data_IF_869639532009
#
_entry.id   IF_869639532009
#
_cell.length_a   1.000
_cell.length_b   1.000
_cell.length_c   1.000
_cell.angle_alpha   90.00
_cell.angle_beta   90.00
_cell.angle_gamma   90.00
#
_symmetry.space_group_name_H-M   'P 1'
#
loop_
_entity.id
_entity.type
_entity.pdbx_description
1 polymer ?
#
# COMPACT_ATOMS: atom_id res chain seq x y z
N UNK A 1 26.45 -37.23 -11.26
CA UNK A 1 26.16 -37.78 -12.42
C UNK A 1 25.59 -39.45 -11.93
N UNK A 2 26.72 -40.18 -11.11
CA UNK A 2 26.48 -41.48 -10.93
C UNK A 2 25.19 -41.97 -10.36
N UNK A 3 25.01 -40.60 -9.08
CA UNK A 3 23.70 -41.00 -8.43
C UNK A 3 22.33 -40.84 -8.83
N UNK A 4 22.03 -40.20 -10.20
CA UNK A 4 21.49 -39.92 -11.25
C UNK A 4 20.78 -40.77 -12.27
N UNK A 5 22.04 -41.91 -12.52
CA UNK A 5 22.09 -43.14 -12.93
C UNK A 5 21.41 -44.21 -12.07
N UNK A 6 21.91 -44.12 -11.55
CA UNK A 6 21.42 -45.02 -10.24
C UNK A 6 20.09 -45.02 -10.07
N UNK A 7 19.27 -43.28 -9.55
CA UNK A 7 18.12 -43.45 -9.81
C UNK A 7 17.41 -43.40 -10.89
N UNK A 8 17.74 -43.55 -11.89
CA UNK A 8 17.51 -43.75 -13.40
C UNK A 8 17.17 -45.00 -13.53
N UNK A 9 17.59 -46.39 -12.98
CA UNK A 9 17.81 -47.31 -13.07
C UNK A 9 17.52 -47.95 -12.13
N UNK A 10 17.17 -47.32 -10.87
CA UNK A 10 16.34 -48.03 -9.82
C UNK A 10 14.36 -47.40 -10.14
N UNK A 11 14.47 -46.09 -10.79
CA UNK A 11 12.91 -46.01 -11.00
C UNK A 11 12.55 -47.05 -12.47
N UNK A 12 12.93 -47.05 -13.32
CA UNK A 12 13.28 -48.14 -14.45
C UNK A 12 12.67 -49.52 -14.36
N UNK A 13 13.51 -50.13 -13.05
CA UNK A 13 13.42 -51.49 -12.35
C UNK A 13 12.00 -51.02 -11.89
N UNK A 14 10.93 -50.30 -11.83
CA UNK A 14 9.62 -50.26 -10.77
C UNK A 14 8.91 -50.43 -12.02
N UNK A 15 8.92 -49.65 -13.01
CA UNK A 15 7.77 -50.01 -14.17
C UNK A 15 7.46 -51.02 -14.68
N UNK A 16 6.19 -51.24 -15.29
CA UNK A 16 6.23 -52.43 -16.59
C UNK A 16 6.62 -52.26 -17.72
N UNK A 17 6.38 -53.75 -18.10
CA UNK A 17 6.60 -53.90 -19.87
C UNK A 17 6.48 -53.10 -20.73
N UNK A 18 5.29 -52.74 -20.91
CA UNK A 18 4.42 -51.33 -20.89
C UNK A 18 4.97 -50.08 -21.45
N UNK A 19 5.18 -49.73 -20.16
CA UNK A 19 5.80 -48.64 -19.83
C UNK A 19 7.43 -48.04 -20.07
N UNK A 20 8.20 -49.04 -20.08
CA UNK A 20 9.24 -49.81 -20.26
C UNK A 20 9.51 -49.04 -21.72
N UNK A 21 8.85 -50.00 -23.08
CA UNK A 21 8.83 -49.75 -24.22
C UNK A 21 8.29 -48.32 -24.69
N UNK A 22 7.47 -47.68 -23.79
CA UNK A 22 6.83 -46.19 -24.31
C UNK A 22 8.12 -45.31 -23.95
N UNK A 23 8.86 -45.35 -23.00
CA UNK A 23 9.97 -44.14 -22.90
C UNK A 23 11.08 -45.06 -23.70
N UNK A 24 11.61 -46.20 -23.85
CA UNK A 24 12.23 -46.59 -24.92
C UNK A 24 12.42 -46.02 -26.18
N UNK A 25 10.91 -46.11 -26.84
CA UNK A 25 10.02 -45.45 -27.97
C UNK A 25 10.58 -43.76 -27.70
N UNK A 26 10.22 -43.35 -26.69
CA UNK A 26 10.08 -41.68 -26.29
C UNK A 26 11.70 -41.49 -26.42
N UNK A 27 12.83 -42.21 -26.05
CA UNK A 27 14.28 -41.82 -26.60
C UNK A 27 14.86 -42.07 -27.73
N UNK A 28 14.37 -42.74 -28.39
CA UNK A 28 14.64 -43.50 -29.76
C UNK A 28 14.05 -41.93 -30.63
N UNK A 29 13.20 -42.07 -30.64
CA UNK A 29 12.64 -40.34 -31.41
C UNK A 29 13.64 -38.93 -31.17
N UNK A 30 13.58 -38.87 -29.98
CA UNK A 30 15.25 -37.94 -29.21
C UNK A 30 16.17 -38.25 -29.71
N UNK A 31 17.09 -39.57 -29.92
CA UNK A 31 17.91 -39.68 -30.84
C UNK A 31 17.82 -39.41 -32.27
N UNK A 32 17.01 -39.77 -32.95
CA UNK A 32 16.56 -39.83 -34.35
C UNK A 32 16.41 -38.23 -34.41
N UNK A 33 15.93 -37.25 -33.61
CA UNK A 33 15.95 -35.69 -33.48
C UNK A 33 17.59 -35.19 -33.69
N UNK A 34 18.08 -35.62 -33.15
CA UNK A 34 19.64 -35.39 -32.60
C UNK A 34 20.36 -35.97 -34.15
N UNK A 35 20.24 -36.83 -34.44
CA UNK A 35 20.55 -37.74 -35.75
C UNK A 35 20.60 -36.36 -36.90
N UNK A 36 19.43 -36.28 -37.14
CA UNK A 36 19.21 -35.18 -38.28
C UNK A 36 19.34 -34.06 -38.22
N UNK A 37 19.98 -33.66 -36.93
CA UNK A 37 20.81 -32.16 -36.49
C UNK A 37 22.43 -32.54 -36.86
N UNK A 38 22.68 -33.40 -36.82
CA UNK A 38 23.96 -33.96 -37.04
C UNK A 38 24.54 -34.56 -38.46
N UNK A 39 23.46 -34.73 -38.82
CA UNK A 39 23.48 -34.97 -40.58
C UNK A 39 23.65 -33.53 -41.34
N UNK A 40 22.74 -32.60 -40.72
CA UNK A 40 22.57 -31.28 -41.15
C UNK A 40 23.67 -30.52 -41.19
N UNK A 41 24.15 -30.44 -39.40
CA UNK A 41 26.25 -30.27 -39.43
C UNK A 41 26.61 -30.42 -40.14
N UNK A 42 27.05 -32.02 -40.19
CA UNK A 42 27.64 -32.54 -41.15
C UNK A 42 27.71 -32.28 -43.13
N UNK A 43 26.62 -32.17 -43.09
CA UNK A 43 26.91 -31.74 -44.33
C UNK A 43 27.18 -30.28 -44.78
N UNK A 44 26.60 -29.43 -43.72
CA UNK A 44 27.06 -27.93 -43.62
C UNK A 44 29.02 -27.84 -43.57
N UNK A 45 29.55 -28.95 -42.69
CA UNK A 45 30.68 -28.91 -42.50
C UNK A 45 31.34 -29.23 -43.87
N UNK A 46 30.66 -30.47 -44.80
CA UNK A 46 31.43 -30.75 -46.10
C UNK A 46 30.84 -29.74 -46.75
N UNK A 47 30.19 -29.02 -47.03
CA UNK A 47 30.32 -28.14 -48.18
C UNK A 47 31.30 -26.74 -47.72
N UNK A 48 31.96 -26.48 -46.53
CA UNK A 48 33.01 -25.67 -46.59
C UNK A 48 34.34 -26.85 -46.65
N UNK A 49 34.51 -27.89 -46.72
CA UNK A 49 35.35 -28.86 -47.45
C UNK A 49 35.11 -28.66 -48.86
N UNK A 50 34.15 -28.31 -49.64
CA UNK A 50 34.04 -28.64 -51.03
C UNK A 50 35.17 -27.16 -51.33
N UNK A 51 34.47 -26.09 -50.96
CA UNK A 51 35.00 -24.75 -50.91
C UNK A 51 36.65 -24.55 -50.47
N UNK A 52 36.94 -25.06 -49.48
CA UNK A 52 37.93 -25.12 -48.92
C UNK A 52 39.34 -26.04 -50.27
N UNK A 53 38.68 -27.12 -50.85
CA UNK A 53 39.48 -27.72 -51.97
C UNK A 53 39.25 -26.87 -53.22
N UNK A 54 38.49 -26.02 -53.80
CA UNK A 54 38.28 -25.50 -55.04
C UNK A 54 39.52 -24.44 -54.52
N UNK A 55 39.61 -23.91 -53.33
CA UNK A 55 40.66 -22.47 -52.86
C UNK A 55 41.93 -23.10 -52.61
N UNK A 56 41.95 -24.30 -52.55
CA UNK A 56 43.51 -25.01 -52.52
C UNK A 56 43.81 -25.06 -53.85
N UNK A 57 43.59 -25.64 -54.86
CA UNK A 57 43.24 -25.78 -55.67
C UNK A 57 43.92 -24.25 -56.93
N UNK A 58 43.25 -23.75 -56.73
CA UNK A 58 43.53 -21.80 -57.29
C UNK A 58 44.90 -21.48 -56.12
N UNK A 59 44.90 -21.97 -55.47
CA UNK A 59 46.40 -21.39 -54.70
C UNK A 59 47.69 -23.04 -54.77
N UNK A 60 47.03 -24.41 -55.59
CA UNK A 60 47.85 -24.86 -55.88
C UNK A 60 48.80 -25.53 -54.34
N UNK A 61 47.81 -25.78 -53.59
CA UNK A 61 48.08 -26.10 -52.02
C UNK A 61 48.10 -27.93 -52.11
N UNK A 62 48.65 -28.37 -51.21
CA UNK A 62 48.33 -29.73 -51.01
C UNK A 62 46.75 -29.80 -50.07
N UNK A 63 46.42 -30.68 -50.41
CA UNK A 63 44.84 -31.44 -50.12
C UNK A 63 45.01 -31.71 -48.24
N UNK A 64 46.50 -32.46 -47.72
CA UNK A 64 46.66 -32.84 -46.57
C UNK A 64 47.25 -32.09 -46.37
N UNK A 65 47.28 -31.91 -44.79
CA UNK A 65 48.38 -30.84 -44.31
C UNK A 65 48.28 -31.71 -42.71
N UNK A 66 48.88 -32.34 -42.19
CA UNK A 66 49.01 -33.30 -41.01
C UNK A 66 48.95 -32.60 -39.77
N UNK A 67 49.27 -30.74 -39.81
CA UNK A 67 49.92 -29.86 -38.65
C UNK A 67 48.36 -29.06 -38.49
N UNK A 68 47.46 -29.33 -39.44
CA UNK A 68 46.08 -28.41 -39.07
C UNK A 68 45.38 -29.67 -38.44
N UNK A 69 45.49 -30.97 -38.68
CA UNK A 69 44.73 -31.98 -38.29
C UNK A 69 44.53 -32.11 -37.23
N UNK A 70 46.32 -32.27 -36.68
CA UNK A 70 46.62 -32.26 -35.04
C UNK A 70 45.83 -31.25 -34.59
N UNK A 71 46.06 -29.55 -35.40
CA UNK A 71 45.11 -28.64 -34.08
C UNK A 71 43.70 -28.83 -34.63
N UNK A 72 43.17 -29.74 -35.04
CA UNK A 72 41.65 -29.62 -35.07
C UNK A 72 41.24 -30.66 -34.27
N UNK A 73 42.32 -32.05 -33.83
CA UNK A 73 42.17 -33.38 -32.84
C UNK A 73 42.42 -32.24 -31.48
N UNK A 74 43.32 -31.74 -31.49
CA UNK A 74 43.16 -31.21 -29.80
C UNK A 74 42.33 -30.04 -30.04
N UNK A 75 41.89 -29.43 -30.42
CA UNK A 75 40.35 -28.09 -30.03
C UNK A 75 39.28 -29.15 -29.89
N UNK A 76 38.78 -30.13 -30.71
CA UNK A 76 37.72 -31.16 -30.18
C UNK A 76 37.71 -32.07 -29.23
N UNK A 77 39.07 -32.55 -29.00
CA UNK A 77 39.18 -33.00 -27.15
C UNK A 77 39.05 -32.36 -25.95
N UNK A 78 39.14 -30.72 -26.52
CA UNK A 78 38.84 -29.87 -25.43
C UNK A 78 37.51 -29.80 -25.18
N UNK A 79 36.25 -29.62 -26.74
CA UNK A 79 34.95 -29.51 -25.80
C UNK A 79 34.38 -30.83 -25.53
N UNK A 80 34.98 -32.21 -25.22
CA UNK A 80 34.28 -32.98 -24.89
C UNK A 80 33.80 -33.29 -23.18
N UNK A 81 32.18 -33.36 -23.13
CA UNK A 81 31.90 -33.46 -21.85
C UNK A 81 31.74 -35.01 -21.55
N UNK A 82 31.54 -35.07 -20.51
CA UNK A 82 31.11 -36.36 -19.76
C UNK A 82 29.40 -37.16 -20.37
N UNK A 83 29.16 -37.96 -20.94
CA UNK A 83 29.49 -39.65 -20.87
C UNK A 83 30.75 -39.89 -21.81
N UNK A 84 30.59 -38.99 -22.98
CA UNK A 84 31.70 -39.31 -24.11
C UNK A 84 33.28 -38.75 -23.66
N UNK A 85 34.02 -40.40 -24.07
CA UNK A 85 35.47 -39.44 -24.02
C UNK A 85 35.89 -39.19 -24.76
N UNK A 86 37.53 -38.41 -24.56
CA UNK A 86 38.18 -37.40 -25.62
C UNK A 86 38.81 -38.47 -26.71
N UNK A 87 39.28 -39.79 -26.20
CA UNK A 87 39.24 -40.76 -27.43
C UNK A 87 38.58 -41.25 -28.16
N UNK A 88 37.43 -41.24 -27.65
CA UNK A 88 36.33 -41.67 -28.97
C UNK A 88 35.50 -40.67 -29.46
N UNK A 89 35.51 -39.05 -29.22
CA UNK A 89 34.73 -38.56 -30.32
C UNK A 89 36.20 -38.24 -31.35
N UNK A 90 37.35 -38.29 -31.01
CA UNK A 90 38.74 -38.18 -31.98
C UNK A 90 38.49 -39.53 -33.37
N UNK A 91 38.06 -40.48 -33.08
CA UNK A 91 38.08 -41.66 -33.29
C UNK A 91 36.55 -41.17 -34.80
N UNK A 92 35.68 -40.22 -33.87
CA UNK A 92 34.41 -39.82 -34.95
C UNK A 92 34.84 -38.94 -35.91
N UNK A 93 35.71 -37.94 -35.48
CA UNK A 93 36.39 -36.85 -36.21
C UNK A 93 37.07 -37.41 -36.96
N UNK A 94 38.46 -38.37 -36.61
CA UNK A 94 39.14 -38.68 -38.15
C UNK A 94 38.17 -39.18 -39.03
N UNK A 95 37.16 -40.10 -38.91
CA UNK A 95 36.14 -40.63 -40.45
C UNK A 95 35.69 -39.30 -40.88
N UNK A 96 34.86 -38.18 -40.31
CA UNK A 96 34.52 -36.97 -40.57
C UNK A 96 35.90 -36.32 -41.35
N UNK A 97 37.15 -36.06 -41.03
CA UNK A 97 38.51 -35.24 -41.57
C UNK A 97 38.72 -36.65 -42.88
N UNK A 98 38.50 -37.62 -43.14
CA UNK A 98 39.05 -38.72 -44.00
C UNK A 98 37.77 -38.53 -45.17
N UNK A 99 36.68 -38.17 -45.08
CA UNK A 99 35.46 -37.81 -45.84
C UNK A 99 35.82 -36.68 -46.44
N UNK A 100 36.37 -35.48 -45.85
CA UNK A 100 36.33 -34.21 -46.03
C UNK A 100 37.71 -34.44 -47.17
N UNK A 101 38.47 -35.31 -47.37
CA UNK A 101 39.81 -35.36 -47.22
C UNK A 101 39.22 -35.92 -48.69
N UNK A 102 38.72 -37.29 -49.27
CA UNK A 102 38.29 -37.53 -50.21
C UNK A 102 37.53 -36.80 -51.38
N UNK A 103 36.70 -35.87 -50.20
CA UNK A 103 36.25 -34.68 -51.70
C UNK A 103 36.66 -33.94 -51.76
N UNK A 104 37.63 -33.28 -50.83
CA UNK A 104 38.81 -32.28 -51.27
C UNK A 104 39.43 -32.58 -52.50
N UNK A 105 39.85 -33.86 -52.56
CA UNK A 105 40.63 -34.46 -53.31
C UNK A 105 40.19 -34.85 -54.72
N UNK A 106 38.22 -35.39 -54.62
CA UNK A 106 37.58 -35.34 -55.95
C UNK A 106 37.12 -34.24 -56.55
N UNK A 107 36.81 -32.99 -55.89
CA UNK A 107 36.87 -31.57 -56.22
C UNK A 107 38.42 -31.14 -57.13
N UNK A 108 38.84 -31.24 -56.56
CA UNK A 108 40.81 -31.19 -56.68
C UNK A 108 40.57 -31.42 -58.21
N UNK A 109 40.86 -32.76 -58.55
CA UNK A 109 41.13 -33.64 -59.92
C UNK A 109 40.18 -33.49 -60.61
N UNK A 110 38.39 -33.50 -60.26
CA UNK A 110 37.51 -33.48 -61.32
C UNK A 110 36.95 -32.15 -61.51
N UNK A 111 37.05 -31.33 -60.73
CA UNK A 111 36.27 -30.27 -61.40
C UNK A 111 35.34 -29.39 -61.37
N UNK A 112 34.25 -29.03 -60.37
CA UNK A 112 32.96 -28.35 -60.54
C UNK A 112 31.91 -30.02 -59.92
N UNK A 113 32.42 -30.82 -59.51
CA UNK A 113 31.39 -31.85 -59.57
C UNK A 113 30.09 -31.77 -58.61
N UNK A 114 30.37 -31.31 -57.51
CA UNK A 114 29.27 -30.43 -56.25
C UNK A 114 28.96 -29.14 -57.26
N UNK A 115 27.64 -29.48 -57.30
CA UNK A 115 26.42 -27.81 -57.49
C UNK A 115 26.21 -27.24 -56.47
N UNK A 116 27.36 -26.21 -56.17
CA UNK A 116 26.92 -25.35 -54.78
C UNK A 116 26.07 -24.45 -54.87
N UNK A 117 24.88 -24.95 -55.12
CA UNK A 117 23.45 -24.53 -54.86
C UNK A 117 23.61 -23.68 -53.90
N UNK A 118 23.76 -22.47 -53.77
CA UNK A 118 23.61 -21.35 -52.59
C UNK A 118 22.16 -21.25 -52.14
N UNK A 119 21.51 -22.42 -52.06
CA UNK A 119 20.17 -22.47 -51.58
C UNK A 119 20.26 -21.45 -50.47
N UNK A 120 20.39 -20.07 -50.69
CA UNK A 120 20.27 -19.05 -49.59
C UNK A 120 19.22 -19.67 -48.60
N UNK A 121 20.18 -19.82 -47.76
CA UNK A 121 18.82 -19.59 -46.32
C UNK A 121 19.07 -18.23 -45.99
N UNK A 122 18.29 -17.04 -46.85
CA UNK A 122 18.05 -16.14 -46.73
C UNK A 122 16.35 -16.17 -46.51
N UNK A 123 16.23 -16.56 -45.12
CA UNK A 123 14.41 -16.44 -44.62
C UNK A 123 14.42 -14.75 -45.72
N UNK A 124 14.14 -15.07 -47.04
CA UNK A 124 13.74 -14.05 -47.93
C UNK A 124 12.76 -13.31 -47.78
N UNK A 125 12.24 -12.36 -46.73
CA UNK A 125 10.75 -11.78 -46.61
C UNK A 125 10.16 -11.41 -48.25
N UNK A 126 11.15 -11.34 -48.96
CA UNK A 126 10.62 -10.72 -50.44
C UNK A 126 10.17 -12.19 -51.17
N UNK A 127 10.39 -13.56 -50.37
CA UNK A 127 9.68 -14.77 -51.21
C UNK A 127 8.39 -15.16 -50.33
N UNK A 128 8.05 -14.54 -49.11
CA UNK A 128 6.55 -15.07 -48.27
C UNK A 128 5.73 -14.58 -48.73
N UNK A 129 5.86 -13.04 -49.20
CA UNK A 129 4.31 -12.15 -49.23
C UNK A 129 5.18 -11.36 -50.83
N UNK A 130 3.40 -12.11 -51.71
CA UNK A 130 3.83 -10.97 -53.19
C UNK A 130 3.44 -9.59 -52.70
N UNK A 131 3.93 -9.05 -53.46
CA UNK A 131 3.73 -7.42 -53.56
C UNK A 131 2.29 -7.20 -53.05
N UNK A 132 1.27 -7.96 -53.59
CA UNK A 132 -0.23 -8.08 -53.48
C UNK A 132 -0.86 -8.16 -51.87
N UNK A 133 0.08 -9.37 -51.27
CA UNK A 133 0.00 -9.59 -50.04
C UNK A 133 0.34 -9.10 -48.89
N UNK A 134 2.08 -8.40 -49.35
CA UNK A 134 2.96 -7.22 -48.66
C UNK A 134 1.65 -6.09 -48.19
N UNK A 135 0.77 -5.69 -49.36
CA UNK A 135 -0.15 -4.53 -49.32
C UNK A 135 -1.53 -4.69 -48.77
N UNK A 136 -1.56 -5.89 -48.68
CA UNK A 136 -2.93 -6.65 -48.00
C UNK A 136 -2.55 -6.92 -46.36
N UNK A 137 -0.83 -7.19 -46.01
CA UNK A 137 -0.30 -7.47 -44.36
C UNK A 137 -0.66 -5.84 -43.80
N UNK A 138 0.12 -4.94 -45.10
CA UNK A 138 0.17 -3.68 -44.42
C UNK A 138 -1.37 -2.66 -43.80
N UNK A 139 -2.31 -3.31 -44.93
CA UNK A 139 -3.64 -2.42 -45.10
C UNK A 139 -4.25 -2.98 -43.72
N UNK A 140 -4.28 -4.42 -43.34
CA UNK A 140 -4.62 -5.38 -42.23
C UNK A 140 -3.70 -4.40 -40.58
N UNK A 141 -2.65 -3.93 -40.93
CA UNK A 141 -1.49 -3.36 -39.33
C UNK A 141 -2.18 -2.05 -39.70
N UNK A 142 -2.74 -0.99 -40.24
CA UNK A 142 -2.74 -0.04 -40.54
C UNK A 142 -4.83 0.17 -40.36
N UNK A 143 -5.13 -0.89 -40.28
CA UNK A 143 -6.63 -0.82 -39.92
C UNK A 143 -6.53 -1.42 -38.13
N UNK A 144 -5.43 -2.02 -37.86
CA UNK A 144 -5.72 -2.35 -36.37
C UNK A 144 -4.91 -1.25 -35.65
N UNK A 145 -4.56 -0.83 -36.31
CA UNK A 145 -3.50 0.35 -35.46
C UNK A 145 -4.72 1.53 -35.52
N UNK A 146 -5.41 2.09 -36.92
CA UNK A 146 -6.63 2.86 -36.64
C UNK A 146 -7.23 2.88 -35.75
N UNK A 147 -7.58 1.35 -35.47
CA UNK A 147 -8.66 0.69 -34.35
C UNK A 147 -8.30 1.24 -33.15
N UNK A 148 -6.95 0.59 -32.44
CA UNK A 148 -6.22 1.02 -31.52
C UNK A 148 -6.20 2.40 -31.38
N UNK A 149 -6.01 3.31 -32.13
CA UNK A 149 -5.86 4.86 -32.17
C UNK A 149 -7.22 5.18 -31.96
N UNK A 150 -8.87 4.89 -32.64
CA UNK A 150 -9.91 5.48 -32.10
C UNK A 150 -9.88 4.83 -31.38
N UNK A 151 -9.86 3.54 -30.67
CA UNK A 151 -10.13 3.03 -29.19
C UNK A 151 -9.57 3.86 -28.00
N UNK A 152 -8.22 4.41 -28.25
CA UNK A 152 -7.71 4.68 -26.59
C UNK A 152 -7.08 6.09 -26.95
N UNK A 153 -7.54 6.78 -28.06
CA UNK A 153 -6.86 8.57 -28.03
C UNK A 153 -8.54 9.16 -28.40
N UNK A 154 -9.52 8.30 -28.83
CA UNK A 154 -10.73 9.21 -28.61
C UNK A 154 -11.24 9.51 -27.16
N UNK A 155 -11.86 11.08 -27.53
CA UNK A 155 -12.27 11.34 -26.07
C UNK A 155 -13.41 10.35 -25.49
N UNK A 156 -12.99 9.82 -23.95
CA UNK A 156 -14.96 10.35 -23.70
C UNK A 156 -15.47 10.81 -22.88
N UNK A 157 -16.84 10.70 -23.14
CA UNK A 157 -17.93 12.01 -22.75
C UNK A 157 -18.67 10.83 -21.60
N UNK A 158 -18.76 12.03 -20.28
CA UNK A 158 -19.83 11.57 -19.29
C UNK A 158 -20.77 12.44 -19.28
N UNK A 159 -22.50 12.26 -18.87
CA UNK A 159 -23.22 12.76 -18.39
C UNK A 159 -23.28 13.76 -17.28
N UNK A 160 -23.79 14.70 -17.16
CA UNK A 160 -23.84 15.77 -16.40
C UNK A 160 -22.85 16.54 -16.28
N UNK A 161 -22.56 17.50 -14.38
CA UNK A 161 -21.71 18.82 -14.32
C UNK A 161 -20.20 18.01 -14.45
N UNK A 162 -19.59 18.84 -15.09
CA UNK A 162 -18.00 18.40 -15.73
C UNK A 162 -17.00 19.75 -14.23
N UNK A 163 -16.26 19.81 -13.68
CA UNK A 163 -15.53 17.93 -13.23
C UNK A 163 -16.50 17.19 -12.32
N UNK A 164 -16.53 15.97 -12.90
CA UNK A 164 -17.21 14.78 -12.00
C UNK A 164 -16.16 14.70 -10.80
N UNK A 165 -16.68 14.66 -9.26
CA UNK A 165 -15.43 14.05 -8.15
C UNK A 165 -15.71 12.59 -8.23
N UNK A 166 -14.48 12.35 -8.25
CA UNK A 166 -14.56 11.10 -8.40
C UNK A 166 -13.53 10.36 -7.16
N UNK A 167 -14.03 9.31 -5.79
CA UNK A 167 -13.23 9.83 -4.84
C UNK A 167 -12.77 7.88 -4.80
N UNK A 168 -11.52 7.88 -4.67
CA UNK A 168 -10.90 6.63 -4.42
C UNK A 168 -10.13 6.04 -2.92
N UNK A 169 -10.60 5.03 -2.23
CA UNK A 169 -10.48 4.77 -0.87
C UNK A 169 -8.91 4.45 -0.55
N UNK A 170 -8.37 4.13 0.57
CA UNK A 170 -7.20 3.75 1.01
C UNK A 170 -7.22 2.71 0.59
N UNK A 171 -6.44 1.39 -0.17
CA UNK A 171 -6.21 0.14 -0.35
C UNK A 171 -7.20 -0.36 -1.01
N UNK A 172 -8.43 0.53 -1.67
CA UNK A 172 -9.16 0.06 -2.83
C UNK A 172 -8.67 -0.71 -4.40
N UNK A 173 -8.95 -1.75 -4.74
CA UNK A 173 -8.57 -2.69 -5.58
C UNK A 173 -8.61 -1.87 -6.82
N UNK A 174 -7.92 -2.23 -7.63
CA UNK A 174 -7.71 -1.59 -9.47
C UNK A 174 -9.14 -1.83 -9.79
N UNK A 175 -9.72 -2.90 -10.01
CA UNK A 175 -10.88 -3.57 -10.30
C UNK A 175 -12.01 -2.94 -9.95
N UNK A 176 -12.06 -2.63 -8.80
CA UNK A 176 -13.23 -1.86 -7.89
C UNK A 176 -13.26 -0.02 -8.60
N UNK A 177 -11.87 0.42 -8.74
CA UNK A 177 -12.05 1.40 -9.21
C UNK A 177 -12.43 1.90 -10.88
N UNK A 178 -12.10 0.75 -11.75
CA UNK A 178 -12.25 0.44 -13.27
C UNK A 178 -14.20 0.40 -13.05
N UNK A 179 -14.85 -0.62 -12.25
CA UNK A 179 -16.04 -0.48 -12.50
C UNK A 179 -16.64 0.25 -11.76
N UNK A 180 -16.33 1.24 -11.27
CA UNK A 180 -16.72 2.11 -10.58
C UNK A 180 -16.74 3.87 -11.83
N UNK A 181 -15.58 3.82 -12.24
CA UNK A 181 -15.00 4.57 -13.52
C UNK A 181 -16.57 4.25 -14.54
N UNK A 182 -16.61 2.76 -14.98
CA UNK A 182 -17.79 2.34 -16.13
C UNK A 182 -18.73 2.74 -15.74
N UNK A 183 -19.47 2.10 -14.27
CA UNK A 183 -20.54 2.34 -13.65
C UNK A 183 -21.34 4.34 -13.88
N UNK A 184 -19.95 5.25 -13.76
CA UNK A 184 -20.26 6.31 -13.80
C UNK A 184 -19.83 7.22 -15.10
N UNK A 185 -19.95 6.28 -16.26
CA UNK A 185 -20.19 6.68 -17.84
C UNK A 185 -18.53 7.20 -17.70
N UNK A 186 -17.79 7.85 -16.98
CA UNK A 186 -16.31 8.08 -17.42
C UNK A 186 -15.72 6.87 -18.38
N UNK A 187 -15.74 6.00 -18.49
CA UNK A 187 -15.06 5.20 -19.70
C UNK A 187 -16.45 4.28 -20.29
N UNK A 188 -15.96 3.61 -21.30
CA UNK A 188 -16.72 2.76 -21.95
C UNK A 188 -16.79 1.32 -22.06
N UNK A 189 -15.45 0.92 -21.42
CA UNK A 189 -15.00 -0.42 -21.77
C UNK A 189 -14.14 -0.59 -20.35
N UNK A 190 -14.19 -1.58 -19.34
CA UNK A 190 -13.93 -1.58 -18.19
C UNK A 190 -12.38 -2.38 -18.80
N UNK A 191 -12.53 -3.42 -20.20
CA UNK A 191 -10.98 -3.64 -20.30
C UNK A 191 -10.29 -2.93 -20.88
N UNK A 192 -10.45 -2.02 -21.67
CA UNK A 192 -9.86 -1.33 -21.91
C UNK A 192 -8.88 -0.03 -21.66
N UNK A 193 -9.91 0.03 -20.19
CA UNK A 193 -9.00 0.44 -19.03
C UNK A 193 -7.95 -0.50 -18.00
N UNK A 194 -8.17 -1.29 -18.07
CA UNK A 194 -6.93 -2.30 -17.65
C UNK A 194 -5.85 -2.38 -18.35
N UNK A 195 -6.40 -2.55 -20.04
CA UNK A 195 -4.70 -2.76 -21.04
C UNK A 195 -4.07 -1.21 -20.83
N UNK A 196 -5.12 0.05 -20.58
CA UNK A 196 -3.95 0.84 -20.59
C UNK A 196 -3.39 1.30 -19.30
N UNK A 197 -3.73 0.66 -18.17
CA UNK A 197 -3.22 0.49 -16.41
C UNK A 197 -2.10 -0.28 -16.69
N UNK A 198 -2.11 -1.26 -17.54
CA UNK A 198 -1.09 -2.66 -17.72
C UNK A 198 0.06 -1.54 -18.10
N UNK A 199 -0.03 -1.06 -19.43
CA UNK A 199 0.82 0.15 -20.07
C UNK A 199 1.21 1.13 -19.66
N UNK A 200 1.05 1.48 -18.47
CA UNK A 200 2.07 2.32 -17.61
C UNK A 200 2.56 2.07 -16.13
N UNK A 201 1.94 0.86 -15.82
CA UNK A 201 2.61 0.18 -14.77
C UNK A 201 1.64 0.40 -13.32
N UNK A 202 0.31 1.10 -13.60
CA UNK A 202 -0.22 2.06 -12.98
C UNK A 202 -1.14 1.01 -11.69
N UNK A 203 -1.50 -0.11 -12.23
CA UNK A 203 -2.17 -1.22 -11.61
C UNK A 203 -2.60 -0.81 -9.76
N UNK A 204 -1.06 -0.69 -8.94
CA UNK A 204 -0.74 -0.34 -7.61
C UNK A 204 -0.52 1.35 -7.15
N UNK A 205 -0.32 2.14 -8.02
CA UNK A 205 0.29 3.63 -8.78
C UNK A 205 -0.80 4.55 -8.17
N UNK A 206 -2.02 4.49 -8.29
CA UNK A 206 -3.56 5.23 -7.96
C UNK A 206 -3.29 5.58 -6.33
N UNK A 207 -3.30 6.95 -6.27
CA UNK A 207 -3.24 6.82 -5.03
C UNK A 207 -4.63 7.78 -4.22
N UNK A 208 -5.38 7.48 -2.96
CA UNK A 208 -6.06 7.46 -2.36
C UNK A 208 -6.66 9.09 -1.92
N UNK A 209 -7.67 9.47 -3.39
CA UNK A 209 -7.75 11.01 -3.15
C UNK A 209 -9.06 11.11 -3.29
N UNK A 210 -9.83 12.19 -3.77
CA UNK A 210 -10.69 12.60 -4.30
C UNK A 210 -10.29 13.60 -5.40
N UNK A 211 -10.84 13.11 -7.07
CA UNK A 211 -10.21 13.08 -8.22
C UNK A 211 -11.32 14.45 -9.15
N UNK A 212 -10.74 15.51 -9.81
CA UNK A 212 -11.90 16.13 -10.57
C UNK A 212 -11.62 15.68 -11.72
N UNK A 213 -12.79 14.72 -11.99
CA UNK A 213 -12.15 14.24 -13.80
C UNK A 213 -13.13 15.31 -14.69
N UNK A 214 -12.10 16.40 -15.28
CA UNK A 214 -12.71 16.87 -16.28
C UNK A 214 -13.47 15.81 -17.69
N UNK A 215 -14.36 16.05 -18.27
CA UNK A 215 -14.80 15.68 -19.20
C UNK A 215 -14.11 15.51 -20.41
N UNK A 216 -14.03 14.56 -21.73
CA UNK A 216 -13.51 14.52 -22.72
C UNK A 216 -12.01 14.14 -22.44
N UNK A 217 -11.80 13.13 -21.36
CA UNK A 217 -10.33 12.18 -21.54
C UNK A 217 -10.90 11.08 -22.42
N UNK A 218 -9.66 10.74 -23.14
CA UNK A 218 -9.63 9.78 -23.62
C UNK A 218 -8.60 8.38 -22.58
N UNK A 219 -8.52 7.19 -22.64
CA UNK A 219 -8.21 6.65 -21.67
C UNK A 219 -6.69 6.35 -21.34
N UNK A 220 -5.58 6.99 -21.92
CA UNK A 220 -4.21 7.36 -21.67
C UNK A 220 -4.66 8.95 -20.84
N UNK A 221 -4.81 9.67 -21.41
CA UNK A 221 -5.19 11.25 -20.53
C UNK A 221 -5.59 10.77 -19.01
N UNK A 222 -7.00 10.14 -18.74
CA UNK A 222 -7.40 10.06 -18.08
C UNK A 222 -6.25 9.14 -16.55
N UNK A 223 -5.67 7.65 -17.36
CA UNK A 223 -4.61 7.21 -16.31
C UNK A 223 -3.68 8.46 -15.95
N UNK A 224 -3.04 8.96 -16.89
CA UNK A 224 -2.36 9.86 -16.51
C UNK A 224 -2.87 11.24 -15.99
N UNK A 225 -4.14 11.08 -15.42
CA UNK A 225 -4.74 12.24 -14.88
C UNK A 225 -5.17 11.57 -13.86
N UNK A 226 -5.31 10.28 -12.96
CA UNK A 226 -5.18 9.70 -12.15
C UNK A 226 -3.82 8.86 -11.39
N UNK A 227 -2.66 9.29 -11.90
CA UNK A 227 -1.19 8.72 -11.38
C UNK A 227 -0.59 10.40 -11.25
N UNK A 228 -1.04 11.20 -11.50
CA UNK A 228 -0.09 12.74 -11.76
C UNK A 228 -0.84 13.99 -11.51
N UNK A 229 -2.46 13.71 -11.99
CA UNK A 229 -3.76 15.03 -11.84
C UNK A 229 -3.79 15.74 -10.48
N UNK A 230 -4.23 16.88 -10.68
CA UNK A 230 -5.09 17.45 -9.17
C UNK A 230 -5.47 16.67 -8.69
N UNK A 231 -5.39 16.22 -7.58
CA UNK A 231 -6.37 15.25 -6.52
C UNK A 231 -5.89 15.44 -5.04
N UNK A 232 -7.32 16.16 -4.36
CA UNK A 232 -7.15 15.93 -2.96
C UNK A 232 -6.64 14.74 -2.49
N UNK A 233 -5.24 14.17 -2.00
CA UNK A 233 -5.02 13.06 -1.16
C UNK A 233 -6.10 12.71 -0.03
N UNK A 234 -6.22 11.68 0.30
CA UNK A 234 -6.70 11.53 1.59
C UNK A 234 -5.59 11.04 2.57
N UNK A 235 -5.61 11.71 4.06
CA UNK A 235 -4.84 11.70 4.69
C UNK A 235 -5.37 11.42 5.87
N UNK A 236 -4.61 10.41 6.60
CA UNK A 236 -4.41 10.20 8.20
C UNK A 236 -4.29 11.03 9.28
N UNK A 237 -5.07 12.10 9.81
CA UNK A 237 -5.29 13.06 11.23
C UNK A 237 -5.52 12.79 12.07
N UNK A 238 -4.53 12.38 13.42
CA UNK A 238 -5.03 12.13 14.43
C UNK A 238 -5.21 13.84 15.62
N UNK A 239 -6.37 13.45 15.96
CA UNK A 239 -6.52 14.35 16.80
C UNK A 239 -6.15 13.78 18.21
N UNK A 240 -5.22 14.59 18.91
CA UNK A 240 -5.45 13.96 20.56
C UNK A 240 -6.15 13.96 21.32
N UNK A 241 -5.92 13.31 22.68
CA UNK A 241 -6.74 13.54 23.72
C UNK A 241 -6.48 14.99 24.80
N UNK A 242 -7.45 15.33 25.15
CA UNK A 242 -7.62 16.83 25.97
C UNK A 242 -7.13 17.61 24.91
N UNK A 243 -7.14 18.19 23.98
CA UNK A 243 -7.22 19.33 22.74
C UNK A 243 -8.46 20.28 23.47
N UNK A 244 -8.19 21.12 23.02
CA UNK A 244 -9.26 22.33 22.44
C UNK A 244 -9.87 22.28 20.97
N UNK A 245 -10.75 23.44 20.96
CA UNK A 245 -11.21 23.38 19.35
C UNK A 245 -9.86 23.94 18.51
N UNK A 246 -9.47 24.84 18.74
CA UNK A 246 -8.34 25.80 18.41
C UNK A 246 -7.04 24.66 17.67
N UNK A 247 -7.01 24.13 18.86
CA UNK A 247 -6.00 22.65 18.24
C UNK A 247 -6.36 21.85 17.78
N UNK A 248 -7.58 21.61 17.43
CA UNK A 248 -8.10 20.66 16.48
C UNK A 248 -8.25 21.82 14.98
N UNK A 249 -8.62 22.87 15.25
CA UNK A 249 -8.86 23.81 13.81
C UNK A 249 -7.18 23.81 13.01
N UNK A 250 -6.17 23.76 13.97
CA UNK A 250 -5.06 24.33 13.68
C UNK A 250 -4.52 22.75 13.28
N UNK A 251 -4.73 21.60 13.37
CA UNK A 251 -4.28 20.45 13.17
C UNK A 251 -4.70 20.14 12.05
N UNK A 252 -6.03 20.46 11.73
CA UNK A 252 -6.58 20.44 10.49
C UNK A 252 -6.04 20.85 9.40
N UNK A 253 -6.06 22.37 9.66
CA UNK A 253 -5.26 23.43 9.04
C UNK A 253 -3.91 22.94 8.23
N UNK A 254 -3.47 22.40 9.27
CA UNK A 254 -1.60 22.21 8.58
C UNK A 254 -2.02 20.50 8.03
N UNK A 255 -3.03 20.02 8.79
CA UNK A 255 -2.78 18.33 7.53
C UNK A 255 -3.41 18.17 6.74
N UNK A 256 -4.76 19.48 5.81
CA UNK A 256 -5.49 19.59 4.89
C UNK A 256 -5.90 20.44 3.97
N UNK A 257 -4.76 21.56 4.52
CA UNK A 257 -5.01 22.92 4.05
C UNK A 257 -6.25 23.84 3.82
N UNK A 258 -6.51 23.73 5.12
CA UNK A 258 -8.23 24.55 5.09
C UNK A 258 -8.17 25.49 5.85
N UNK A 259 -9.22 26.37 5.80
CA UNK A 259 -9.22 27.46 7.10
C UNK A 259 -9.92 26.95 8.44
N UNK A 260 -9.03 27.28 9.23
CA UNK A 260 -9.16 26.98 10.55
C UNK A 260 -9.66 28.04 11.62
N UNK A 261 -10.50 29.26 11.11
CA UNK A 261 -11.28 30.04 11.29
C UNK A 261 -12.51 29.49 10.61
N UNK A 262 -12.96 29.16 9.56
CA UNK A 262 -14.14 28.34 9.45
C UNK A 262 -14.30 27.32 10.32
N UNK A 263 -13.49 26.20 10.52
CA UNK A 263 -13.33 25.40 11.66
C UNK A 263 -14.23 25.91 13.31
N UNK A 264 -13.49 26.78 13.68
CA UNK A 264 -13.57 27.51 15.20
C UNK A 264 -14.89 27.95 15.09
N UNK A 265 -15.22 29.08 13.65
CA UNK A 265 -16.46 29.53 13.44
C UNK A 265 -17.76 28.58 13.54
N UNK A 266 -17.87 27.13 12.73
CA UNK A 266 -18.48 26.56 13.00
C UNK A 266 -18.82 25.63 13.80
N UNK A 267 -17.78 25.43 14.69
CA UNK A 267 -17.46 24.24 16.36
C UNK A 267 -18.20 25.45 17.18
N UNK A 268 -18.55 26.69 17.08
CA UNK A 268 -19.38 27.56 17.84
C UNK A 268 -20.53 27.99 16.79
N UNK A 269 -21.05 27.76 16.27
CA UNK A 269 -22.14 27.98 15.35
C UNK A 269 -23.70 27.12 16.02
N UNK A 270 -24.20 28.38 16.99
CA UNK A 270 -25.69 27.76 17.56
C UNK A 270 -26.87 26.64 16.98
N UNK A 271 -26.68 27.22 15.31
CA UNK A 271 -27.80 26.89 14.30
C UNK A 271 -26.99 25.03 14.27
N UNK A 272 -25.79 24.93 14.17
CA UNK A 272 -25.26 23.65 13.42
C UNK A 272 -25.32 22.58 14.69
N UNK A 273 -25.15 23.28 16.31
CA UNK A 273 -25.30 22.55 17.33
C UNK A 273 -26.63 22.02 17.75
N UNK A 274 -27.49 22.96 17.38
CA UNK A 274 -28.61 22.86 17.52
C UNK A 274 -28.82 21.54 16.11
N UNK A 275 -28.51 21.70 15.86
CA UNK A 275 -29.54 20.39 14.28
C UNK A 275 -28.49 19.24 14.54
N UNK A 276 -27.09 19.26 15.19
CA UNK A 276 -26.68 18.18 16.18
C UNK A 276 -27.40 17.87 16.88
N UNK A 277 -28.12 18.20 17.85
CA UNK A 277 -29.10 17.90 19.20
C UNK A 277 -28.41 17.53 19.98
N UNK A 278 -27.22 18.96 20.17
CA UNK A 278 -26.02 18.94 21.33
C UNK A 278 -26.51 20.07 22.24
N UNK A 279 -26.72 19.55 23.50
CA UNK A 279 -26.85 20.62 24.59
C UNK A 279 -26.02 21.90 24.84
N UNK A 280 -25.37 21.77 24.56
CA UNK A 280 -23.96 22.80 24.67
C UNK A 280 -24.38 23.95 24.23
N UNK A 281 -22.82 25.00 23.97
CA UNK A 281 -23.15 26.33 23.42
C UNK A 281 -21.46 25.81 22.30
N UNK A 282 -20.80 25.03 22.50
CA UNK A 282 -20.12 24.43 21.21
C UNK A 282 -19.70 22.62 21.43
N UNK A 283 -19.12 22.78 19.94
CA UNK A 283 -18.86 21.21 19.75
C UNK A 283 -17.27 20.86 20.72
N UNK A 284 -17.27 21.32 21.65
CA UNK A 284 -16.19 21.18 22.58
C UNK A 284 -16.55 19.80 23.51
N UNK A 285 -15.65 19.01 23.35
CA UNK A 285 -15.89 17.51 24.26
C UNK A 285 -16.90 16.74 23.12
N UNK A 286 -16.92 17.02 21.80
CA UNK A 286 -17.83 16.46 20.99
C UNK A 286 -16.96 15.77 19.91
N UNK A 287 -15.46 16.27 19.65
CA UNK A 287 -14.46 16.26 18.54
C UNK A 287 -14.12 15.02 19.32
N UNK A 288 -14.23 13.44 18.78
CA UNK A 288 -13.73 12.46 19.42
C UNK A 288 -12.40 12.90 19.37
N UNK A 289 -11.26 12.41 20.12
CA UNK A 289 -9.96 12.37 19.74
C UNK A 289 -9.88 10.42 19.12
N UNK A 290 -9.41 10.23 17.75
CA UNK A 290 -9.20 9.60 16.74
C UNK A 290 -7.93 9.77 15.88
N UNK A 291 -7.76 9.13 14.91
CA UNK A 291 -7.28 9.09 13.99
C UNK A 291 -8.46 8.78 12.54
N UNK A 292 -8.04 9.96 12.05
CA UNK A 292 -9.69 10.34 10.74
C UNK A 292 -8.65 10.43 9.17
N UNK A 293 -9.61 9.61 8.52
CA UNK A 293 -9.57 9.76 7.27
C UNK A 293 -10.22 10.56 6.36
N UNK A 294 -9.14 11.97 6.16
CA UNK A 294 -10.01 12.91 5.59
C UNK A 294 -9.16 13.03 4.42
N UNK A 295 -9.70 14.02 3.12
CA UNK A 295 -9.72 14.04 1.89
C UNK A 295 -9.08 15.91 2.20
N UNK A 296 -7.46 16.21 1.96
CA UNK A 296 -7.50 17.43 1.40
C UNK A 296 -8.05 18.70 0.91
N UNK A 297 -7.84 19.56 0.84
CA UNK A 297 -9.20 20.68 0.68
C UNK A 297 -10.84 20.71 0.83
N UNK A 298 -11.03 19.65 1.83
CA UNK A 298 -12.35 19.27 2.27
C UNK A 298 -12.77 20.67 3.10
N UNK A 299 -14.21 20.84 2.47
CA UNK A 299 -15.06 21.56 3.33
C UNK A 299 -14.85 21.92 4.77
N UNK A 300 -15.12 22.58 5.94
CA UNK A 300 -14.86 22.88 6.79
C UNK A 300 -16.14 22.03 7.52
N UNK A 301 -17.51 22.54 6.73
CA UNK A 301 -18.39 21.79 7.17
C UNK A 301 -18.52 19.77 6.88
N UNK A 302 -17.96 19.42 6.24
CA UNK A 302 -17.61 18.04 5.79
C UNK A 302 -16.70 17.60 6.97
N UNK A 303 -15.63 18.08 6.94
CA UNK A 303 -14.88 17.62 7.97
C UNK A 303 -15.41 17.35 9.48
N UNK A 304 -16.43 18.32 10.15
CA UNK A 304 -16.91 18.53 11.04
C UNK A 304 -17.86 17.81 11.34
N UNK A 305 -19.09 17.20 10.01
CA UNK A 305 -19.80 16.19 10.08
C UNK A 305 -19.21 14.82 10.13
N UNK A 306 -18.24 14.28 9.45
CA UNK A 306 -17.04 13.13 9.26
C UNK A 306 -16.73 13.35 11.21
N UNK A 307 -16.03 14.12 11.60
CA UNK A 307 -15.80 13.99 13.08
C UNK A 307 -17.05 13.63 13.92
N UNK A 308 -18.04 14.44 13.88
CA UNK A 308 -19.51 14.47 14.66
C UNK A 308 -20.28 13.08 14.61
N UNK A 309 -20.02 12.17 13.30
CA UNK A 309 -20.27 11.10 13.20
C UNK A 309 -19.81 10.01 13.75
N UNK A 310 -18.02 10.07 13.68
CA UNK A 310 -17.14 9.01 14.57
C UNK A 310 -17.91 9.46 16.23
N UNK A 311 -18.02 10.41 16.27
CA UNK A 311 -18.49 10.76 17.78
C UNK A 311 -20.20 9.88 18.07
N UNK A 312 -20.76 9.73 16.91
CA UNK A 312 -22.28 9.27 17.24
C UNK A 312 -22.08 8.29 17.22
N UNK A 313 -21.09 7.53 16.09
CA UNK A 313 -20.68 5.91 15.88
C UNK A 313 -20.22 5.36 17.43
N UNK A 314 -19.10 5.90 17.73
CA UNK A 314 -18.27 6.02 19.48
C UNK A 314 -19.80 5.83 20.67
N UNK A 315 -21.11 6.56 20.36
CA UNK A 315 -21.91 7.08 21.41
C UNK A 315 -23.04 6.25 21.03
N UNK A 316 -22.72 4.78 20.89
CA UNK A 316 -23.59 4.05 20.68
C UNK A 316 -25.25 3.40 21.64
N UNK A 317 -26.15 3.16 21.37
CA UNK A 317 -27.25 2.72 22.21
C UNK A 317 -26.94 2.47 23.82
N UNK A 318 -26.39 1.68 23.76
CA UNK A 318 -25.90 0.89 25.08
C UNK A 318 -25.34 1.78 26.34
N UNK A 319 -24.43 3.00 25.71
CA UNK A 319 -24.21 3.81 26.29
C UNK A 319 -24.90 5.25 26.53
N UNK A 320 -25.97 5.49 25.40
CA UNK A 320 -27.18 6.35 25.72
C UNK A 320 -28.01 6.01 27.06
N UNK A 321 -28.34 4.17 26.55
CA UNK A 321 -29.49 4.06 27.87
C UNK A 321 -28.67 4.13 29.15
N UNK A 322 -27.79 3.55 29.03
CA UNK A 322 -26.60 4.00 30.80
C UNK A 322 -26.37 5.31 31.05
N UNK A 323 -26.75 5.97 30.47
CA UNK A 323 -26.55 8.01 30.88
C UNK A 323 -27.34 7.78 31.44
N UNK A 324 -29.18 7.62 30.84
CA UNK A 324 -30.04 7.66 31.30
C UNK A 324 -30.32 7.22 32.45
N UNK A 325 -29.93 5.68 32.72
CA UNK A 325 -29.92 4.67 33.81
C UNK A 325 -29.03 5.93 35.29
N UNK A 326 -28.31 6.40 34.97
CA UNK A 326 -27.46 7.03 35.76
C UNK A 326 -27.71 8.71 36.38
N UNK A 327 -28.80 8.93 35.33
CA UNK A 327 -29.61 10.41 35.89
C UNK A 327 -28.73 11.53 35.31
N UNK A 328 -27.52 11.04 34.34
CA UNK A 328 -26.93 12.48 33.96
C UNK A 328 -27.26 12.11 31.82
N UNK A 329 -27.35 13.71 31.90
CA UNK A 329 -27.49 13.83 29.84
C UNK A 329 -25.84 13.67 29.60
N UNK A 330 -25.96 13.39 28.11
CA UNK A 330 -24.46 13.09 27.45
C UNK A 330 -23.58 14.37 27.33
N UNK A 331 -24.58 15.30 27.17
CA UNK A 331 -23.68 16.75 27.93
C UNK A 331 -22.75 16.57 29.31
N UNK A 332 -23.56 16.24 29.98
CA UNK A 332 -23.06 16.01 31.66
C UNK A 332 -21.74 14.89 32.27
N UNK A 333 -21.73 13.95 30.77
CA UNK A 333 -20.82 12.80 31.07
C UNK A 333 -19.97 13.22 29.80
N UNK A 334 -19.93 14.05 29.08
CA UNK A 334 -18.73 14.58 28.22
C UNK A 334 -17.94 15.60 29.56
N UNK A 335 -18.74 16.49 30.06
CA UNK A 335 -18.10 17.42 31.09
C UNK A 335 -17.20 16.73 31.78
N UNK A 336 -17.80 15.84 32.87
CA UNK A 336 -17.13 14.78 33.41
C UNK A 336 -15.59 14.38 32.65
N UNK A 337 -15.73 14.05 32.17
CA UNK A 337 -14.84 13.04 31.01
C UNK A 337 -13.54 13.90 30.73
N UNK A 338 -14.08 15.72 30.69
CA UNK A 338 -13.02 16.49 30.21
C UNK A 338 -12.50 16.80 30.88
N UNK A 339 -12.94 16.96 32.52
CA UNK A 339 -12.27 16.97 33.62
C UNK A 339 -11.35 15.65 34.01
N UNK A 340 -11.61 14.67 34.01
CA UNK A 340 -10.93 13.75 34.72
C UNK A 340 -9.60 13.35 33.27
N UNK A 341 -9.91 13.85 31.66
CA UNK A 341 -9.25 13.60 31.25
C UNK A 341 -7.35 14.57 31.57
N UNK A 342 -7.87 15.96 31.55
CA UNK A 342 -7.69 16.91 32.61
C UNK A 342 -6.75 16.75 33.80
N UNK A 343 -7.00 15.90 34.66
CA UNK A 343 -6.16 15.13 35.91
C UNK A 343 -5.03 14.29 35.65
N UNK A 344 -5.25 13.21 34.63
CA UNK A 344 -4.46 12.03 34.35
C UNK A 344 -4.33 11.71 32.82
N UNK A 345 -3.02 11.13 32.51
CA UNK A 345 -2.97 10.73 31.60
C UNK A 345 -3.14 9.12 31.69
N UNK A 346 -3.09 8.78 32.87
CA UNK A 346 -2.72 7.48 33.33
C UNK A 346 -4.12 6.52 33.29
N UNK A 347 -4.71 6.37 32.29
CA UNK A 347 -6.13 4.99 32.12
C UNK A 347 -6.43 4.15 33.21
N UNK A 348 -5.37 4.09 33.57
CA UNK A 348 -5.82 2.93 35.10
C UNK A 348 -6.86 3.80 36.13
N UNK A 349 -6.25 5.13 35.92
CA UNK A 349 -6.70 5.49 37.23
C UNK A 349 -8.26 6.55 37.09
N UNK A 350 -8.91 6.54 35.71
CA UNK A 350 -9.73 7.53 35.25
C UNK A 350 -10.85 7.34 36.22
N UNK A 351 -11.28 5.27 36.14
CA UNK A 351 -12.62 5.47 36.82
C UNK A 351 -12.81 5.49 38.37
N UNK A 352 -11.80 5.84 38.70
CA UNK A 352 -11.38 6.42 40.14
C UNK A 352 -11.69 7.69 40.46
N UNK A 353 -10.97 8.77 39.29
CA UNK A 353 -11.02 9.81 39.45
C UNK A 353 -12.58 10.26 39.20
N UNK A 354 -13.48 9.50 37.76
CA UNK A 354 -14.77 9.69 37.89
C UNK A 354 -15.36 9.41 39.03
N UNK A 355 -15.31 8.50 39.58
CA UNK A 355 -16.22 8.54 40.87
C UNK A 355 -15.70 9.35 41.95
N UNK A 356 -14.53 9.77 41.80
CA UNK A 356 -14.34 10.98 43.20
C UNK A 356 -15.79 12.36 42.68
N UNK A 357 -15.58 12.62 41.54
CA UNK A 357 -16.79 13.66 40.66
C UNK A 357 -17.83 13.36 41.43
N UNK A 358 -18.26 11.94 40.75
CA UNK A 358 -19.63 11.84 41.14
C UNK A 358 -20.09 12.13 42.41
N UNK A 359 -19.26 11.19 43.22
CA UNK A 359 -19.36 11.19 44.85
C UNK A 359 -19.52 12.32 45.40
N UNK A 360 -18.62 13.14 44.64
CA UNK A 360 -18.49 15.08 44.87
C UNK A 360 -19.83 15.75 44.78
N UNK A 361 -20.35 15.33 43.74
CA UNK A 361 -21.52 16.31 42.91
C UNK A 361 -23.29 15.44 43.81
N UNK A 362 -23.22 14.24 44.24
CA UNK A 362 -23.90 13.56 45.08
C UNK A 362 -23.85 14.05 46.73
N UNK A 363 -23.01 14.50 46.59
CA UNK A 363 -22.46 14.84 48.40
C UNK A 363 -22.92 17.04 48.43
N UNK A 364 -23.28 17.15 46.90
CA UNK A 364 -23.45 18.79 46.98
C UNK A 364 -21.86 19.50 47.09
N UNK A 365 -20.72 18.76 47.20
CA UNK A 365 -19.18 19.24 47.00
C UNK A 365 -19.04 19.79 46.12
N UNK A 366 -18.42 21.32 46.23
CA UNK A 366 -17.55 21.52 44.86
C UNK A 366 -16.75 20.76 44.29
N UNK A 367 -16.43 20.76 43.27
CA UNK A 367 -15.40 19.64 42.65
C UNK A 367 -13.92 20.28 42.38
N UNK A 368 -13.55 21.10 42.68
CA UNK A 368 -12.15 21.98 43.17
C UNK A 368 -11.28 21.16 41.72
N UNK A 369 -11.49 20.78 40.66
CA UNK A 369 -10.61 20.50 39.92
C UNK A 369 -9.81 21.49 39.10
N UNK A 370 -8.32 21.62 39.15
CA UNK A 370 -7.71 22.25 38.57
C UNK A 370 -7.78 22.39 37.01
N UNK A 371 -7.67 21.31 36.10
CA UNK A 371 -8.61 21.52 35.03
C UNK A 371 -9.42 22.72 34.52
N UNK A 372 -10.17 23.20 35.09
CA UNK A 372 -11.25 23.83 35.00
C UNK A 372 -10.63 25.03 34.85
N UNK A 373 -9.82 25.76 36.04
CA UNK A 373 -9.37 27.06 36.01
C UNK A 373 -8.16 26.70 34.82
N UNK A 374 -7.57 25.89 34.45
CA UNK A 374 -6.61 25.86 33.32
C UNK A 374 -7.01 26.75 31.90
N UNK A 375 -8.20 26.02 32.17
CA UNK A 375 -9.23 26.35 30.61
C UNK A 375 -9.73 27.35 30.28
N UNK A 376 -9.88 28.46 31.86
CA UNK A 376 -9.75 29.79 31.83
C UNK A 376 -8.36 30.90 31.59
N UNK A 377 -7.47 30.38 31.72
CA UNK A 377 -6.24 30.76 31.70
C UNK A 377 -5.40 30.96 30.38
N UNK A 378 -6.16 30.03 29.43
CA UNK A 378 -6.01 29.94 27.89
C UNK A 378 -4.73 30.40 27.56
N UNK A 379 -3.93 28.86 28.04
CA UNK A 379 -2.48 29.34 27.47
C UNK A 379 -1.80 27.80 27.63
N UNK A 380 -0.55 27.91 27.50
CA UNK A 380 0.16 26.74 28.50
C UNK A 380 -0.09 26.33 29.80
N UNK A 381 -0.03 24.91 30.14
CA UNK A 381 -0.59 24.38 31.56
C UNK A 381 0.84 25.32 32.58
N UNK A 382 0.12 25.83 33.21
CA UNK A 382 1.06 26.16 34.68
C UNK A 382 0.82 25.88 36.00
N UNK A 383 1.57 26.05 36.95
CA UNK A 383 1.09 25.82 38.61
C UNK A 383 0.11 26.92 38.95
N UNK A 384 -0.94 26.62 39.26
CA UNK A 384 -1.90 27.96 39.76
C UNK A 384 -1.54 28.10 40.89
N UNK A 385 -1.47 29.76 41.14
CA UNK A 385 -1.96 30.62 42.27
C UNK A 385 -3.01 30.28 42.97
N UNK A 386 -3.33 30.99 44.01
CA UNK A 386 -3.98 31.76 44.78
C UNK A 386 -5.51 32.21 44.17
N UNK A 387 -4.67 33.51 42.97
CA UNK A 387 -5.39 34.81 42.19
C UNK A 387 -6.19 33.88 41.74
N UNK A 388 -5.78 32.58 40.81
CA UNK A 388 -5.87 32.26 39.56
C UNK A 388 -7.22 31.10 40.19
N UNK A 389 -7.48 30.72 41.47
CA UNK A 389 -8.56 30.16 41.94
C UNK A 389 -9.57 31.00 41.98
N UNK A 390 -9.67 32.53 42.16
CA UNK A 390 -10.45 33.55 42.55
C UNK A 390 -10.95 33.53 40.79
N UNK A 391 -11.12 33.62 39.67
CA UNK A 391 -11.45 33.78 38.74
C UNK A 391 -13.16 33.46 38.96
N UNK A 392 -13.60 35.07 38.24
CA UNK A 392 -15.09 34.78 38.10
C UNK A 392 -15.59 34.63 37.27
N UNK A 393 -16.12 32.93 36.96
CA UNK A 393 -16.39 31.95 35.86
C UNK A 393 -17.44 31.22 36.30
N UNK A 394 -18.32 30.46 35.26
CA UNK A 394 -19.09 29.51 35.80
C UNK A 394 -18.57 28.06 35.76
N UNK A 395 -17.35 28.09 34.68
CA UNK A 395 -16.75 26.68 34.99
C UNK A 395 -15.87 26.78 36.21
N UNK A 396 -15.31 27.97 36.77
CA UNK A 396 -14.68 27.80 38.35
C UNK A 396 -15.27 27.07 39.26
N UNK A 397 -14.74 25.46 38.95
CA UNK A 397 -15.37 24.56 40.26
C UNK A 397 -14.72 24.73 41.53
N UNK A 398 -13.56 25.95 41.56
CA UNK A 398 -13.73 25.90 43.37
C UNK A 398 -14.36 27.32 43.89
N UNK A 399 -15.20 28.36 43.55
CA UNK A 399 -15.90 28.75 43.31
C UNK A 399 -17.56 28.42 43.24
N UNK A 400 -18.02 27.78 42.38
CA UNK A 400 -19.00 27.29 42.34
C UNK A 400 -19.34 25.37 42.49
N UNK A 401 -20.78 25.10 42.91
CA UNK A 401 -20.87 23.64 42.91
C UNK A 401 -21.69 23.29 41.72
N UNK A 402 -21.54 21.73 41.63
CA UNK A 402 -22.45 21.17 40.81
C UNK A 402 -21.10 20.99 39.55
N UNK A 403 -21.86 21.06 38.25
CA UNK A 403 -20.58 20.91 36.90
C UNK A 403 -20.90 22.09 36.15
N UNK A 404 -19.65 22.46 35.68
CA UNK A 404 -19.68 23.60 34.84
C UNK A 404 -20.29 23.82 33.71
N UNK A 405 -20.85 24.96 33.02
CA UNK A 405 -22.05 24.51 31.94
C UNK A 405 -21.40 24.09 30.69
N UNK A 406 -20.13 23.26 30.87
CA UNK A 406 -19.47 22.08 29.26
C UNK A 406 -18.41 21.62 29.81
N UNK A 407 -18.13 21.02 28.84
CA UNK A 407 -16.67 20.45 28.46
C UNK A 407 -15.68 21.38 28.76
N UNK A 408 -14.21 20.90 29.28
CA UNK A 408 -13.22 21.88 28.99
C UNK A 408 -12.39 21.80 28.00
N UNK A 409 -12.21 20.13 27.87
CA UNK A 409 -11.49 19.78 26.62
C UNK A 409 -12.13 18.87 24.85
N UNK A 410 -11.57 18.21 24.14
CA UNK A 410 -12.15 17.14 23.87
C UNK A 410 -11.22 16.09 24.43
N UNK A 411 -12.25 15.13 25.25
CA UNK A 411 -11.56 14.03 25.91
C UNK A 411 -11.70 13.00 25.03
N UNK A 412 -10.72 12.15 25.31
CA UNK A 412 -10.48 10.27 24.81
C UNK A 412 -11.23 9.49 25.01
N UNK A 413 -11.09 8.22 24.56
CA UNK A 413 -12.48 7.27 24.35
C UNK A 413 -12.45 6.63 26.22
N UNK A 414 -11.65 6.28 26.60
CA UNK A 414 -10.68 6.11 27.51
C UNK A 414 -11.70 6.68 28.93
N UNK A 415 -11.32 8.26 29.28
CA UNK A 415 -11.80 8.94 29.79
C UNK A 415 -13.13 8.91 29.96
N UNK A 416 -14.32 9.00 28.54
CA UNK A 416 -15.49 9.09 28.53
C UNK A 416 -16.07 7.46 29.03
N UNK A 417 -15.02 6.41 28.43
CA UNK A 417 -15.85 5.04 29.05
C UNK A 417 -15.89 4.60 30.69
N UNK A 418 -14.79 5.66 31.41
CA UNK A 418 -14.83 5.46 32.86
C UNK A 418 -15.70 6.77 33.49
N UNK A 419 -16.01 7.66 32.69
CA UNK A 419 -17.37 8.56 33.35
C UNK A 419 -18.20 7.91 32.93
N UNK A 420 -18.86 6.99 31.82
CA UNK A 420 -19.72 5.77 32.19
C UNK A 420 -19.57 4.74 33.58
N UNK A 421 -18.16 4.40 33.01
CA UNK A 421 -18.32 2.83 34.52
C UNK A 421 -17.34 3.75 35.58
N UNK A 422 -17.64 4.32 36.47
CA UNK A 422 -16.90 4.66 37.32
C UNK A 422 -17.06 3.72 38.31
N UNK A 423 -15.51 3.14 38.93
CA UNK A 423 -15.00 3.02 39.89
C UNK A 423 -16.00 2.84 41.42
N UNK A 424 -16.43 1.85 41.37
CA UNK A 424 -17.46 1.38 42.62
C UNK A 424 -16.89 1.96 43.97
N UNK A 425 -16.65 3.17 44.71
CA UNK A 425 -16.24 3.67 45.80
C UNK A 425 -16.68 4.78 46.14
N UNK A 426 -16.29 4.97 47.79
CA UNK A 426 -16.57 6.10 48.07
C UNK A 426 -15.42 7.46 48.18
N UNK A 427 -15.23 7.20 47.25
CA UNK A 427 -13.47 8.60 47.84
C UNK A 427 -13.98 9.89 47.43
N UNK A 428 -13.45 10.40 47.95
CA UNK A 428 -13.88 12.20 48.63
C UNK A 428 -13.10 13.15 47.51
N UNK A 429 -11.69 12.38 47.77
CA UNK A 429 -10.25 13.32 47.79
C UNK A 429 -9.20 12.51 46.89
N UNK A 430 -8.39 12.98 46.39
CA UNK A 430 -7.16 12.33 45.28
C UNK A 430 -6.07 13.54 45.71
N UNK A 431 -4.67 12.89 45.69
CA UNK A 431 -3.56 13.79 45.53
C UNK A 431 -2.41 12.83 45.25
N UNK A 432 -1.50 13.46 44.12
CA UNK A 432 -0.21 12.75 43.88
C UNK A 432 0.27 12.33 44.55
N UNK A 433 0.64 11.01 44.29
CA UNK A 433 1.60 10.12 44.94
C UNK A 433 3.48 10.42 44.75
N UNK A 434 3.55 11.41 43.78
CA UNK A 434 5.15 11.09 43.83
C UNK A 434 5.58 10.73 42.58
N UNK A 435 4.74 9.56 41.84
CA UNK A 435 5.28 8.91 40.95
C UNK A 435 4.27 8.13 39.85
N UNK A 436 3.48 9.30 39.47
CA UNK A 436 2.74 9.57 38.36
C UNK A 436 1.23 8.91 38.64
N UNK A 437 0.74 8.57 39.23
CA UNK A 437 -0.31 7.74 40.16
C UNK A 437 -1.39 9.33 41.17
N UNK A 438 -2.10 8.62 41.60
CA UNK A 438 -2.98 9.59 43.15
C UNK A 438 -3.35 8.74 43.92
N UNK A 439 -3.21 8.96 45.83
CA UNK A 439 -3.99 8.17 46.70
C UNK A 439 -4.80 8.97 46.96
N UNK A 440 -6.40 7.85 46.77
CA UNK A 440 -7.67 8.45 47.40
C UNK A 440 -8.12 8.38 48.62
N UNK A 441 -8.57 9.20 49.06
CA UNK A 441 -9.14 8.81 50.05
C UNK A 441 -10.93 9.37 50.29
N UNK A 442 -11.45 8.93 51.40
CA UNK A 442 -12.61 9.28 51.71
C UNK A 442 -12.98 10.35 52.70
N UNK A 443 -11.61 10.77 53.27
CA UNK A 443 -11.78 11.62 54.47
C UNK A 443 -11.14 12.91 54.38
N UNK A 444 -11.46 13.98 54.89
CA UNK A 444 -10.37 14.78 54.50
C UNK A 444 -9.19 14.65 55.43
N UNK A 445 -8.93 14.29 56.67
CA UNK A 445 -7.69 14.08 57.38
C UNK A 445 -7.16 13.58 56.92
N UNK A 446 -7.45 12.17 56.39
CA UNK A 446 -6.74 10.80 55.43
C UNK A 446 -6.16 11.81 53.99
N UNK A 447 -6.42 13.21 53.48
CA UNK A 447 -6.02 13.63 52.17
C UNK A 447 -5.06 14.55 52.65
N UNK A 448 -4.98 15.07 53.90
CA UNK A 448 -4.16 16.08 54.73
C UNK A 448 -2.97 15.45 54.73
N UNK A 449 -3.23 14.10 55.54
CA UNK A 449 -2.12 13.62 55.61
C UNK A 449 -1.06 13.01 54.50
N UNK A 450 -1.97 12.62 53.31
CA UNK A 450 -1.24 12.29 52.20
C UNK A 450 -0.66 13.39 51.38
N UNK A 451 -1.35 14.67 51.47
CA UNK A 451 -0.64 16.63 51.15
C UNK A 451 0.38 16.25 51.37
N UNK A 452 0.59 15.92 52.98
CA UNK A 452 1.84 16.17 53.67
C UNK A 452 3.06 15.19 52.93
N UNK A 453 2.82 13.88 53.04
CA UNK A 453 3.74 12.90 52.18
C UNK A 453 4.43 13.30 51.31
N UNK A 454 3.18 13.98 50.04
CA UNK A 454 3.39 14.67 48.72
C UNK A 454 4.20 16.10 48.74
N UNK A 455 3.80 16.80 49.42
CA UNK A 455 4.49 18.06 49.52
C UNK A 455 6.32 17.88 50.49
N UNK A 456 6.45 16.43 51.32
CA UNK A 456 7.56 16.21 51.82
C UNK A 456 8.49 15.29 50.80
N UNK A 457 7.75 14.29 50.07
CA UNK A 457 8.45 13.84 48.39
C UNK A 457 8.80 14.89 47.71
N UNK A 458 7.79 16.29 47.18
CA UNK A 458 8.69 17.19 46.56
C UNK A 458 9.79 17.81 46.74
N UNK A 459 9.71 18.12 48.53
CA UNK A 459 10.73 18.95 48.90
C UNK A 459 12.24 17.91 48.79
N UNK A 460 11.70 16.26 48.84
CA UNK A 460 13.13 15.69 48.71
C UNK A 460 13.80 15.49 46.85
N UNK A 461 12.67 16.18 46.19
CA UNK A 461 13.25 15.93 44.49
C UNK A 461 13.71 17.65 44.37
N UNK A 462 13.62 18.42 44.90
CA UNK A 462 14.13 19.43 45.01
C UNK A 462 15.84 19.68 45.59
N UNK A 463 16.00 18.95 46.54
CA UNK A 463 17.25 18.83 47.11
C UNK A 463 18.10 18.10 46.09
N UNK A 464 17.46 16.99 45.68
CA UNK A 464 18.41 16.38 44.38
C UNK A 464 18.64 17.13 43.05
#
# INVERSE_FOLDING_TARGET
MEHIYKKIENELNTLDEGERNEILNKLRDEIDKIDKQLVHLISKRTLQSVLIGRIKRTLNLPTYNPQREKEISQKISNYVEEPLKPEAILRIYERILDESRAIQKEEAVKGNIFKVTRKKMKIGFDKLLSRRDFFIVVAFFLVILSLLYYTFFTPNYYKGKSPLVFEVKKSEPFGLIVDDLYKKGVIPSKTNMRITAFLYGAEKSIKAARYYIPNGLNYLNLMGYLLHGKSNLLVDVTIKNGVSIDWVAEKLHNSLYIDSTAIVKLAYDKNLIDSMGIKGNSLLGYMLPQTYQLYQRSSSREIIDSIYTAFKSFMVDSLRKRAKKFGYSIHDILTIASIVQGETNNVSEMPEIAAVYFNRLKKGMKLQADPTIQFLLKGKWKRLSYKDLQINSPYNTYKYAGLPPGPIDNPGKEAILATFYPAKNNYLYFVADGYEKHVFSNSYSKHLENVKKYKEWLKKQKSK
#
